data_IF_620916728656
#
_entry.id   IF_620916728656
#
_cell.length_a   1.000
_cell.length_b   1.000
_cell.length_c   1.000
_cell.angle_alpha   90.00
_cell.angle_beta   90.00
_cell.angle_gamma   90.00
#
_symmetry.space_group_name_H-M   'P 1'
#
loop_
_entity.id
_entity.type
_entity.pdbx_description
1 polymer ?
#
# COMPACT_ATOMS: atom_id res chain seq x y z
N UNK A 1 22.71 7.01 25.44
CA UNK A 1 22.10 8.11 24.02
C UNK A 1 20.68 8.24 24.47
N UNK A 2 20.18 9.38 24.49
CA UNK A 2 18.79 9.66 24.60
C UNK A 2 17.88 9.17 23.75
N UNK A 3 16.94 8.57 23.35
CA UNK A 3 16.11 7.99 22.36
C UNK A 3 15.63 9.15 21.96
N UNK A 4 15.73 9.83 20.15
CA UNK A 4 14.79 11.21 20.27
C UNK A 4 13.93 10.33 20.10
N UNK A 5 12.49 10.91 20.76
CA UNK A 5 11.40 10.85 20.32
C UNK A 5 11.00 11.36 19.10
N UNK A 6 10.20 10.37 17.91
CA UNK A 6 9.89 10.43 16.76
C UNK A 6 8.30 11.26 16.39
N UNK A 7 8.35 12.41 16.16
CA UNK A 7 6.88 13.69 15.70
C UNK A 7 6.34 12.54 14.57
N UNK A 8 5.33 12.33 14.78
CA UNK A 8 4.23 11.64 13.95
C UNK A 8 3.25 12.67 13.55
N UNK A 9 2.95 12.24 12.10
CA UNK A 9 1.49 13.27 11.83
C UNK A 9 0.33 13.19 12.80
N UNK A 10 0.09 14.37 12.96
CA UNK A 10 -1.10 14.65 13.94
C UNK A 10 -2.52 13.58 13.32
N UNK A 11 -3.55 13.05 14.34
CA UNK A 11 -4.37 12.49 13.94
C UNK A 11 -5.41 13.51 13.79
N UNK A 12 -6.83 13.47 12.61
CA UNK A 12 -7.69 14.29 12.24
C UNK A 12 -8.10 14.41 13.54
N UNK A 13 -8.88 15.34 13.99
CA UNK A 13 -9.05 16.40 14.88
C UNK A 13 -8.23 16.77 16.02
N UNK A 14 -7.12 16.29 16.33
CA UNK A 14 -6.22 17.39 16.99
C UNK A 14 -5.99 18.76 17.49
N UNK A 15 -5.96 19.29 18.73
CA UNK A 15 -6.42 20.34 18.32
C UNK A 15 -5.03 20.99 17.90
N UNK A 16 -5.01 22.26 17.13
CA UNK A 16 -4.38 22.98 16.81
C UNK A 16 -2.74 23.56 17.90
N UNK A 17 -1.57 23.15 17.52
CA UNK A 17 -0.27 23.23 18.60
C UNK A 17 -0.20 21.86 19.48
N UNK A 18 -0.66 21.02 19.60
CA UNK A 18 -0.26 19.60 19.94
C UNK A 18 0.41 18.85 18.75
N UNK A 19 0.87 17.94 19.15
CA UNK A 19 1.68 16.80 18.33
C UNK A 19 1.50 15.65 18.56
N UNK A 20 1.29 14.33 17.77
CA UNK A 20 1.57 13.10 18.20
C UNK A 20 3.17 13.01 18.20
N UNK A 21 3.32 11.98 19.12
CA UNK A 21 4.40 11.38 19.35
C UNK A 21 4.99 10.44 19.54
N UNK A 22 5.82 9.04 18.49
CA UNK A 22 5.88 8.15 18.59
C UNK A 22 7.22 7.52 19.47
N UNK A 23 6.39 7.04 20.76
CA UNK A 23 7.34 6.32 22.15
C UNK A 23 7.59 4.95 21.99
N UNK A 24 8.67 4.07 22.15
CA UNK A 24 9.27 3.18 22.14
C UNK A 24 8.54 1.92 23.73
N UNK A 25 8.14 1.26 23.99
CA UNK A 25 8.12 0.73 25.26
C UNK A 25 9.71 -0.25 25.43
N UNK A 26 9.90 0.43 26.46
CA UNK A 26 11.44 0.38 27.16
C UNK A 26 11.47 -1.28 28.06
N UNK A 27 10.55 -1.60 28.49
CA UNK A 27 10.74 -2.77 29.28
C UNK A 27 8.94 -3.31 28.95
N UNK A 28 9.14 -4.52 29.40
CA UNK A 28 8.02 -5.69 29.95
C UNK A 28 7.14 -6.61 28.64
N UNK A 29 6.44 -6.87 28.81
CA UNK A 29 5.57 -8.00 27.87
C UNK A 29 5.17 -6.56 26.51
N UNK A 30 5.73 -5.84 26.10
CA UNK A 30 5.33 -4.98 24.90
C UNK A 30 6.75 -4.28 24.65
N UNK A 31 8.10 -4.71 25.69
CA UNK A 31 9.12 -4.02 25.29
C UNK A 31 9.77 -3.99 23.38
N UNK A 32 10.07 -2.94 23.00
CA UNK A 32 10.31 -2.78 21.37
C UNK A 32 8.96 -2.38 21.12
N UNK A 33 7.65 -2.53 21.13
CA UNK A 33 6.82 -2.05 20.44
C UNK A 33 6.38 -0.46 21.09
N UNK A 34 6.19 0.44 19.51
CA UNK A 34 5.64 1.91 19.71
C UNK A 34 4.38 2.12 20.38
N UNK A 35 4.51 2.98 20.93
CA UNK A 35 2.81 4.06 21.41
C UNK A 35 3.01 4.86 21.11
N UNK A 36 1.79 6.04 20.44
CA UNK A 36 1.69 7.35 20.68
C UNK A 36 1.07 7.78 21.95
N UNK A 37 1.56 9.05 22.03
CA UNK A 37 1.49 10.06 23.51
C UNK A 37 1.44 11.69 22.39
N UNK A 38 0.29 12.17 23.35
CA UNK A 38 0.48 13.61 22.70
C UNK A 38 0.71 14.56 23.93
N UNK A 39 1.81 15.80 22.94
CA UNK A 39 2.25 16.62 24.10
C UNK A 39 2.27 17.87 23.15
N UNK A 40 1.52 19.36 23.77
CA UNK A 40 1.81 20.60 23.47
C UNK A 40 1.00 21.48 23.91
N UNK A 41 -0.04 22.05 23.81
CA UNK A 41 -0.82 23.20 23.76
C UNK A 41 -0.19 24.50 24.45
N UNK A 42 -0.96 25.32 25.29
CA UNK A 42 -0.80 26.71 25.70
C UNK A 42 0.79 26.01 26.85
N UNK A 43 0.27 25.51 27.60
CA UNK A 43 0.84 24.84 28.83
C UNK A 43 2.15 24.06 28.19
N UNK A 44 2.22 23.39 27.28
CA UNK A 44 3.31 22.91 26.70
C UNK A 44 3.34 21.23 28.01
N UNK A 45 1.62 20.62 27.66
CA UNK A 45 1.57 19.60 28.56
C UNK A 45 2.03 18.18 27.89
N UNK A 46 2.20 17.11 28.86
CA UNK A 46 3.18 16.01 27.95
C UNK A 46 2.79 15.26 28.34
N UNK A 47 2.26 13.49 27.62
CA UNK A 47 2.47 12.55 27.81
C UNK A 47 0.78 11.95 27.99
N UNK A 48 -0.21 12.65 27.27
CA UNK A 48 -1.80 12.33 26.84
C UNK A 48 -1.76 10.87 26.18
N UNK A 49 -2.01 10.44 26.07
CA UNK A 49 -2.70 9.04 25.77
C UNK A 49 -3.87 8.92 24.95
N UNK A 50 -4.52 9.78 24.67
CA UNK A 50 -5.61 9.99 23.81
C UNK A 50 -6.02 11.82 22.93
N UNK A 51 -6.44 11.27 21.92
CA UNK A 51 -6.78 12.71 21.37
C UNK A 51 -7.71 13.53 22.11
N UNK A 52 -8.86 12.45 22.85
CA UNK A 52 -10.12 13.01 23.42
C UNK A 52 -9.73 13.81 24.45
N UNK A 53 -8.55 13.21 25.20
CA UNK A 53 -7.64 14.35 26.78
C UNK A 53 -6.86 15.15 26.42
N UNK A 54 -6.32 15.14 25.17
CA UNK A 54 -5.81 16.63 24.36
C UNK A 54 -6.55 17.75 24.31
N UNK A 55 -7.78 17.39 23.44
CA UNK A 55 -9.01 18.22 23.01
C UNK A 55 -9.68 18.47 24.61
N UNK A 56 -9.71 17.67 25.96
CA UNK A 56 -10.37 17.96 26.57
C UNK A 56 -9.49 19.19 27.43
N UNK A 57 -7.75 18.83 27.48
CA UNK A 57 -7.02 19.66 28.52
C UNK A 57 -6.70 21.24 27.24
N UNK A 58 -7.13 20.78 26.13
CA UNK A 58 -6.63 22.19 25.64
C UNK A 58 -7.93 23.16 25.59
N UNK A 59 -9.37 22.63 25.63
CA UNK A 59 -10.53 23.44 26.05
C UNK A 59 -10.25 24.19 27.31
N UNK A 60 -10.30 23.22 28.11
CA UNK A 60 -9.62 23.54 29.52
C UNK A 60 -8.74 24.70 30.03
N UNK A 61 -7.36 24.35 29.12
CA UNK A 61 -6.23 25.50 29.40
C UNK A 61 -6.67 26.73 28.11
N UNK A 62 -8.06 26.89 27.10
CA UNK A 62 -8.70 27.76 26.36
C UNK A 62 -9.48 28.29 27.13
N UNK A 63 -10.08 28.21 28.01
CA UNK A 63 -11.08 28.53 28.94
C UNK A 63 -12.99 27.87 27.66
N UNK A 64 -12.34 26.85 27.11
CA UNK A 64 -13.55 26.70 26.20
C UNK A 64 -13.85 25.49 26.49
N UNK A 65 -15.73 24.90 27.07
CA UNK A 65 -16.26 23.90 26.97
C UNK A 65 -15.87 23.01 26.22
N UNK A 66 -15.43 21.87 26.97
CA UNK A 66 -14.71 20.48 26.84
C UNK A 66 -15.61 19.63 26.04
N UNK A 67 -17.19 19.67 26.54
CA UNK A 67 -18.20 18.83 25.88
C UNK A 67 -18.19 19.02 24.47
N UNK A 68 -18.39 20.23 24.50
CA UNK A 68 -18.62 20.95 22.97
C UNK A 68 -17.68 20.74 22.01
N UNK A 69 -16.42 20.83 22.29
CA UNK A 69 -15.55 20.30 21.59
C UNK A 69 -15.02 19.17 21.03
N UNK A 70 -15.22 18.11 22.22
CA UNK A 70 -15.29 16.97 22.26
C UNK A 70 -16.50 16.44 21.15
N UNK A 71 -17.86 17.03 20.80
CA UNK A 71 -18.59 16.42 20.32
C UNK A 71 -18.46 17.20 19.01
N UNK A 72 -17.85 18.09 18.76
CA UNK A 72 -17.33 18.69 17.32
C UNK A 72 -16.33 17.17 16.82
N UNK A 73 -15.28 16.39 17.58
CA UNK A 73 -14.60 15.22 17.25
C UNK A 73 -15.24 14.31 16.74
N UNK A 74 -16.38 13.83 17.77
CA UNK A 74 -17.08 12.78 17.42
C UNK A 74 -18.04 13.09 16.32
N UNK A 75 -18.35 13.91 15.71
CA UNK A 75 -19.20 14.30 14.18
C UNK A 75 -17.84 14.35 13.16
N UNK A 76 -16.52 14.73 13.89
CA UNK A 76 -15.54 14.64 12.52
C UNK A 76 -15.43 13.12 12.15
N UNK A 77 -15.29 12.26 13.36
CA UNK A 77 -14.80 10.57 13.27
C UNK A 77 -16.08 10.40 12.56
N UNK A 78 -17.25 10.87 12.96
CA UNK A 78 -18.45 9.99 12.36
C UNK A 78 -18.46 10.17 10.92
N UNK A 79 -18.69 11.43 10.44
CA UNK A 79 -18.21 12.01 8.87
C UNK A 79 -17.41 10.97 8.20
N UNK A 80 -15.79 11.09 8.94
CA UNK A 80 -14.63 10.09 8.30
C UNK A 80 -15.46 8.71 8.05
N UNK A 81 -15.86 7.97 9.27
CA UNK A 81 -16.18 6.73 9.25
C UNK A 81 -17.40 6.76 8.21
N UNK A 82 -18.37 7.55 7.66
CA UNK A 82 -19.38 7.61 7.00
C UNK A 82 -18.33 7.79 5.51
N UNK A 83 -17.70 8.77 5.24
CA UNK A 83 -17.18 8.69 3.79
C UNK A 83 -16.38 7.35 3.82
N UNK A 84 -15.60 6.55 4.26
CA UNK A 84 -14.81 5.66 4.11
C UNK A 84 -16.08 4.87 3.82
N UNK A 85 -16.87 4.44 4.40
CA UNK A 85 -17.96 3.40 4.39
C UNK A 85 -18.56 3.32 2.83
N UNK A 86 -18.51 4.62 2.29
CA UNK A 86 -19.48 5.46 1.08
C UNK A 86 -17.98 5.03 -0.07
N UNK A 87 -17.01 5.33 0.83
CA UNK A 87 -15.96 4.60 -0.28
C UNK A 87 -15.56 2.92 -0.45
N UNK A 88 -15.67 2.52 0.40
CA UNK A 88 -15.90 0.98 0.63
C UNK A 88 -17.01 0.61 -0.21
N UNK A 89 -18.36 0.72 -0.38
CA UNK A 89 -19.31 0.53 -0.55
C UNK A 89 -19.56 0.75 -2.39
N UNK A 90 -18.73 2.03 -2.52
CA UNK A 90 -18.58 1.81 -4.19
C UNK A 90 -17.43 1.29 -4.83
N UNK A 91 -16.32 0.97 -3.87
CA UNK A 91 -15.42 -0.10 -4.25
C UNK A 91 -16.07 -1.82 -4.41
N UNK A 92 -16.76 -1.79 -3.14
CA UNK A 92 -17.70 -3.04 -3.36
C UNK A 92 -18.52 -3.50 -3.99
N UNK A 93 -18.88 -2.08 -4.87
CA UNK A 93 -20.19 -2.06 -5.93
C UNK A 93 -19.08 -3.29 -6.76
N UNK A 94 -18.03 -2.97 -7.07
CA UNK A 94 -17.23 -3.82 -8.08
C UNK A 94 -17.09 -5.41 -7.75
N UNK A 95 -17.91 -5.75 -6.43
CA UNK A 95 -17.35 -7.09 -5.98
C UNK A 95 -18.88 -7.63 -6.32
N UNK A 96 -18.96 -9.10 -6.77
CA UNK A 96 -20.09 -10.03 -7.25
C UNK A 96 -20.09 -9.92 -8.49
N UNK A 97 -21.42 -10.24 -9.14
CA UNK A 97 -21.98 -10.19 -10.78
C UNK A 97 -21.02 -9.44 -11.64
N UNK A 98 -21.07 -7.85 -11.56
CA UNK A 98 -20.37 -7.27 -11.93
C UNK A 98 -18.54 -7.45 -12.46
N UNK A 99 -18.00 -7.88 -11.37
CA UNK A 99 -17.03 -8.44 -11.33
C UNK A 99 -16.81 -9.46 -12.11
N UNK A 100 -17.70 -10.33 -12.14
CA UNK A 100 -17.52 -11.71 -13.30
C UNK A 100 -17.76 -11.29 -14.99
N UNK A 101 -18.66 -10.03 -14.73
CA UNK A 101 -18.75 -9.51 -16.40
C UNK A 101 -17.74 -9.40 -16.68
N UNK A 102 -16.75 -8.37 -16.06
CA UNK A 102 -15.47 -8.03 -16.45
C UNK A 102 -14.90 -8.64 -16.37
N UNK A 103 -14.13 -9.82 -15.96
CA UNK A 103 -13.17 -11.30 -16.37
C UNK A 103 -13.80 -11.62 -17.62
N UNK A 104 -15.26 -11.91 -17.62
CA UNK A 104 -15.51 -12.39 -18.39
C UNK A 104 -15.25 -11.55 -19.79
N UNK A 105 -15.83 -10.86 -19.81
CA UNK A 105 -15.24 -9.61 -20.96
C UNK A 105 -14.35 -9.45 -21.60
N UNK A 106 -13.00 -9.59 -20.53
CA UNK A 106 -11.56 -9.45 -21.03
C UNK A 106 -11.79 -11.16 -21.37
N UNK A 107 -11.81 -11.94 -21.06
CA UNK A 107 -11.27 -13.48 -21.13
C UNK A 107 -11.87 -13.81 -22.22
N UNK A 108 -13.09 -13.07 -22.96
CA UNK A 108 -13.78 -13.59 -23.99
C UNK A 108 -13.04 -13.16 -25.37
N UNK A 109 -11.89 -11.83 -25.09
CA UNK A 109 -11.97 -11.03 -26.06
C UNK A 109 -9.52 -11.37 -26.22
N UNK A 110 -9.34 -11.78 -24.34
CA UNK A 110 -7.72 -11.65 -24.85
C UNK A 110 -7.34 -13.15 -24.23
N UNK A 111 -8.16 -14.15 -23.68
CA UNK A 111 -7.88 -15.27 -22.76
C UNK A 111 -7.52 -14.93 -21.31
N UNK A 112 -6.67 -15.68 -20.38
CA UNK A 112 -6.59 -15.32 -19.36
C UNK A 112 -5.26 -14.67 -19.04
N UNK A 113 -5.12 -13.24 -18.60
CA UNK A 113 -3.74 -13.10 -18.31
C UNK A 113 -2.88 -13.73 -17.43
N UNK A 114 -1.75 -13.57 -18.15
CA UNK A 114 -0.44 -14.22 -17.33
C UNK A 114 0.00 -13.14 -16.13
N UNK A 115 0.78 -13.60 -14.97
CA UNK A 115 1.05 -13.26 -14.51
C UNK A 115 2.31 -12.21 -14.38
N UNK A 116 3.27 -12.47 -15.05
CA UNK A 116 4.49 -11.92 -15.91
C UNK A 116 4.46 -10.85 -16.74
N UNK A 117 3.38 -10.83 -16.89
CA UNK A 117 2.75 -9.74 -18.04
C UNK A 117 2.48 -8.59 -17.71
N UNK A 118 1.49 -8.88 -16.72
CA UNK A 118 1.29 -7.48 -16.16
C UNK A 118 2.32 -6.62 -16.02
N UNK A 119 3.50 -6.64 -15.61
CA UNK A 119 4.43 -5.94 -14.94
C UNK A 119 5.66 -5.19 -16.46
N UNK A 120 4.84 -5.92 -17.78
CA UNK A 120 5.09 -5.59 -18.99
C UNK A 120 4.21 -4.71 -19.51
N UNK A 121 3.27 -4.18 -19.04
CA UNK A 121 2.30 -3.33 -18.75
C UNK A 121 2.66 -2.16 -18.73
N UNK A 122 2.63 -0.66 -19.60
CA UNK A 122 3.01 0.37 -19.26
C UNK A 122 2.47 0.97 -17.88
N UNK A 123 3.58 1.21 -16.90
CA UNK A 123 3.13 1.96 -15.58
C UNK A 123 2.36 0.77 -14.48
N UNK A 124 2.57 -0.70 -15.04
CA UNK A 124 1.88 -1.31 -14.05
C UNK A 124 3.23 -1.86 -13.30
N UNK A 125 3.39 -2.13 -12.25
CA UNK A 125 4.43 -2.87 -11.57
C UNK A 125 3.99 -4.07 -10.82
N UNK A 126 4.77 -5.00 -9.97
CA UNK A 126 4.11 -5.77 -8.56
C UNK A 126 5.59 -6.01 -8.28
N UNK A 127 4.82 -6.43 -6.77
CA UNK A 127 5.69 -6.81 -5.69
C UNK A 127 5.48 -8.13 -5.09
N UNK A 128 6.49 -8.81 -4.99
CA UNK A 128 6.69 -9.85 -4.41
C UNK A 128 7.65 -10.10 -3.35
N UNK A 129 6.46 -10.78 -2.32
CA UNK A 129 7.02 -10.74 -0.67
C UNK A 129 6.65 -12.55 -0.48
N UNK A 130 8.06 -12.57 -0.02
CA UNK A 130 7.64 -14.03 1.10
C UNK A 130 7.25 -13.98 2.14
N UNK A 131 6.41 -14.42 2.45
CA UNK A 131 5.98 -14.64 3.90
C UNK A 131 6.92 -15.91 4.85
N UNK A 132 7.66 -15.49 5.59
CA UNK A 132 8.17 -16.83 6.47
C UNK A 132 7.41 -17.93 6.87
N UNK A 133 6.27 -16.85 7.40
CA UNK A 133 5.17 -17.80 9.16
C UNK A 133 4.58 -18.98 7.69
N UNK A 134 3.90 -18.56 6.80
CA UNK A 134 3.24 -19.07 6.09
C UNK A 134 4.28 -20.37 4.89
N UNK A 135 5.27 -19.76 4.45
CA UNK A 135 5.95 -20.05 3.01
C UNK A 135 5.62 -19.67 2.02
N UNK A 136 4.71 -18.85 1.98
CA UNK A 136 3.69 -18.72 0.85
C UNK A 136 4.57 -16.91 0.13
N UNK A 137 4.24 -16.88 -1.29
CA UNK A 137 4.75 -15.87 -2.12
C UNK A 137 3.61 -15.13 -2.03
N UNK A 138 3.43 -14.05 -1.86
CA UNK A 138 2.43 -13.13 -2.17
C UNK A 138 2.79 -12.40 -2.88
N UNK A 139 2.08 -11.99 -4.02
CA UNK A 139 2.49 -11.08 -4.82
C UNK A 139 1.21 -10.11 -4.87
N UNK A 140 2.01 -8.72 -5.21
CA UNK A 140 1.04 -7.50 -5.56
C UNK A 140 0.89 -6.89 -6.56
N UNK A 141 -0.13 -6.62 -7.63
CA UNK A 141 -0.15 -6.02 -8.76
C UNK A 141 0.10 -4.44 -8.13
N UNK A 142 0.53 -3.27 -8.86
CA UNK A 142 0.04 -2.20 -8.64
C UNK A 142 -0.42 -1.54 -10.13
N UNK A 143 -1.48 -0.86 -10.27
CA UNK A 143 -1.85 -0.16 -11.13
C UNK A 143 -1.20 1.46 -11.43
N UNK A 144 -0.78 2.12 -12.58
CA UNK A 144 -0.26 3.26 -12.80
C UNK A 144 -1.38 3.98 -11.49
N UNK A 145 -2.60 4.22 -11.45
CA UNK A 145 -3.02 5.24 -10.39
C UNK A 145 -2.76 4.68 -8.76
N UNK A 146 -1.34 3.84 -8.41
CA UNK A 146 -0.92 3.79 -7.44
C UNK A 146 -2.10 2.54 -6.60
N UNK A 147 -2.94 1.99 -7.14
CA UNK A 147 -3.73 1.00 -6.28
C UNK A 147 -3.09 -0.15 -6.59
N UNK A 148 -3.47 -0.61 -5.52
CA UNK A 148 -3.08 -2.28 -5.31
C UNK A 148 -3.90 -3.29 -5.34
N UNK A 149 -3.74 -4.66 -6.47
CA UNK A 149 -4.26 -6.13 -6.56
C UNK A 149 -3.74 -6.96 -5.95
N UNK A 150 -4.43 -7.86 -5.35
CA UNK A 150 -3.79 -9.21 -4.31
C UNK A 150 -3.88 -10.05 -5.19
N UNK A 151 -4.83 -10.33 -6.52
CA UNK A 151 -5.06 -11.67 -7.25
C UNK A 151 -5.34 -10.99 -8.90
N UNK A 152 -4.97 -11.88 -9.54
CA UNK A 152 -4.82 -11.63 -11.37
C UNK A 152 -6.46 -11.17 -11.47
N UNK A 153 -7.32 -11.95 -11.28
CA UNK A 153 -8.64 -11.60 -11.50
C UNK A 153 -9.20 -10.45 -11.85
N UNK A 154 -8.04 -9.50 -10.38
CA UNK A 154 -8.96 -8.30 -9.89
C UNK A 154 -8.03 -7.56 -11.06
N UNK A 155 -7.04 -7.95 -11.91
CA UNK A 155 -6.24 -6.65 -12.81
C UNK A 155 -7.13 -7.28 -13.96
N UNK A 156 -7.61 -8.55 -14.23
CA UNK A 156 -8.33 -8.90 -15.48
C UNK A 156 -9.75 -7.88 -15.48
N UNK A 157 -10.65 -7.65 -14.17
CA UNK A 157 -11.61 -6.90 -14.16
C UNK A 157 -11.38 -5.43 -14.13
N UNK A 158 -10.13 -5.00 -13.97
CA UNK A 158 -9.81 -3.80 -14.60
C UNK A 158 -9.84 -3.40 -15.99
N UNK A 159 -9.07 -4.11 -16.65
CA UNK A 159 -9.22 -3.96 -18.11
C UNK A 159 -10.79 -4.25 -18.79
N UNK A 160 -11.01 -5.53 -18.79
CA UNK A 160 -12.59 -6.03 -18.86
C UNK A 160 -13.36 -4.68 -18.37
N UNK A 161 -13.58 -4.11 -17.11
CA UNK A 161 -14.20 -2.63 -17.11
C UNK A 161 -14.03 -1.82 -18.50
N UNK A 162 -12.79 -1.62 -19.00
CA UNK A 162 -12.34 -0.60 -19.83
C UNK A 162 -12.80 -0.96 -21.22
N UNK A 163 -12.64 -2.17 -21.60
CA UNK A 163 -13.48 -2.93 -22.30
C UNK A 163 -15.11 -2.59 -22.80
N UNK A 164 -15.91 -2.80 -21.27
CA UNK A 164 -17.03 -2.95 -21.76
C UNK A 164 -17.42 -1.10 -21.90
N UNK A 165 -16.54 -0.64 -21.41
CA UNK A 165 -16.57 1.46 -21.61
C UNK A 165 -16.41 1.62 -22.86
N UNK A 166 -15.66 0.76 -23.72
CA UNK A 166 -15.20 1.24 -25.14
C UNK A 166 -14.04 1.26 -25.45
N UNK A 167 -13.12 0.96 -24.79
CA UNK A 167 -11.52 1.13 -24.96
C UNK A 167 -10.82 -0.13 -25.70
N UNK A 168 -11.67 -0.66 -26.06
CA UNK A 168 -11.18 -2.39 -26.24
C UNK A 168 -9.83 -2.24 -27.54
N UNK A 169 -10.38 -1.05 -28.11
CA UNK A 169 -8.37 -0.94 -29.28
C UNK A 169 -7.63 -0.94 -28.38
N UNK A 170 -7.80 -0.13 -27.28
CA UNK A 170 -6.28 0.76 -26.75
C UNK A 170 -6.18 -0.52 -25.41
N UNK A 171 -6.75 -0.99 -24.78
CA UNK A 171 -6.88 -2.12 -24.08
C UNK A 171 -5.83 -3.80 -24.65
N UNK A 172 -6.43 -3.75 -25.89
CA UNK A 172 -5.77 -4.61 -26.91
C UNK A 172 -4.44 -4.42 -26.83
N UNK A 173 -3.90 -3.30 -27.56
CA UNK A 173 -2.53 -2.45 -27.84
C UNK A 173 -1.69 -2.80 -26.18
N UNK A 174 -2.16 -2.55 -25.63
CA UNK A 174 -1.50 -2.59 -24.34
C UNK A 174 -0.77 -4.39 -24.11
N UNK A 175 -2.15 -5.04 -23.92
CA UNK A 175 -1.79 -5.94 -23.80
C UNK A 175 -1.22 -6.81 -25.10
N UNK A 176 -0.94 -6.67 -26.03
CA UNK A 176 -0.56 -7.89 -27.16
C UNK A 176 0.68 -6.94 -27.22
N UNK A 177 1.34 -5.29 -27.19
CA UNK A 177 2.63 -5.40 -26.66
C UNK A 177 3.33 -5.76 -25.40
N UNK A 178 2.89 -5.66 -24.33
CA UNK A 178 2.81 -6.58 -22.96
C UNK A 178 3.46 -7.77 -23.25
N UNK A 179 2.68 -8.89 -24.14
CA UNK A 179 2.75 -10.25 -24.32
C UNK A 179 4.02 -10.16 -25.57
N UNK A 180 3.88 -9.31 -26.22
CA UNK A 180 5.23 -9.64 -27.01
C UNK A 180 6.48 -9.09 -26.40
N UNK A 181 6.67 -8.27 -25.43
CA UNK A 181 7.47 -7.91 -24.72
C UNK A 181 7.93 -8.76 -24.20
N UNK A 182 7.20 -9.54 -23.44
CA UNK A 182 7.44 -10.93 -22.79
C UNK A 182 8.40 -11.71 -23.09
N UNK A 183 7.70 -12.17 -24.75
CA UNK A 183 7.57 -13.38 -25.46
C UNK A 183 9.16 -13.00 -26.20
N UNK A 184 9.68 -11.40 -26.08
CA UNK A 184 10.99 -11.15 -26.46
C UNK A 184 11.83 -11.50 -25.84
N UNK A 185 11.79 -11.22 -23.95
CA UNK A 185 12.69 -11.33 -23.24
C UNK A 185 12.91 -12.95 -22.35
N UNK A 186 11.84 -13.98 -22.75
CA UNK A 186 11.19 -15.35 -22.17
C UNK A 186 11.17 -16.14 -23.17
N UNK A 187 11.03 -15.94 -24.26
CA UNK A 187 10.86 -17.04 -25.47
C UNK A 187 9.76 -17.54 -25.82
N UNK A 188 8.85 -17.81 -24.70
CA UNK A 188 7.22 -18.41 -24.29
C UNK A 188 6.38 -18.00 -23.76
N UNK A 189 5.31 -17.80 -23.70
CA UNK A 189 4.41 -17.76 -23.05
C UNK A 189 3.62 -18.86 -22.60
N UNK A 190 4.20 -19.84 -23.05
CA UNK A 190 3.49 -21.42 -21.74
C UNK A 190 3.62 -21.46 -20.69
N UNK A 191 2.84 -22.04 -20.09
CA UNK A 191 2.72 -21.86 -18.49
C UNK A 191 3.92 -22.73 -18.16
N UNK A 192 5.30 -22.31 -18.17
CA UNK A 192 6.42 -22.22 -17.68
C UNK A 192 6.28 -21.90 -16.13
N UNK A 193 6.13 -22.58 -15.30
CA UNK A 193 6.27 -21.92 -13.85
C UNK A 193 6.62 -20.46 -13.19
N UNK A 194 5.10 -19.89 -13.14
CA UNK A 194 5.83 -18.44 -12.81
C UNK A 194 7.18 -17.73 -12.44
N UNK A 195 7.16 -16.97 -13.45
CA UNK A 195 8.66 -16.07 -13.55
C UNK A 195 9.03 -15.66 -12.30
N UNK A 196 7.80 -14.71 -12.01
CA UNK A 196 7.74 -14.09 -10.60
C UNK A 196 8.34 -14.52 -9.68
N UNK A 197 8.36 -15.90 -9.32
CA UNK A 197 8.97 -16.54 -8.10
C UNK A 197 10.19 -17.48 -8.53
N UNK A 198 10.83 -16.94 -9.44
CA UNK A 198 12.13 -17.54 -9.47
C UNK A 198 13.40 -15.81 -9.50
N UNK A 199 14.27 -16.73 -8.91
CA UNK A 199 15.83 -15.61 -8.67
C UNK A 199 16.38 -15.93 -9.99
N UNK A 200 17.27 -14.34 -10.66
CA UNK A 200 17.86 -14.41 -11.40
C UNK A 200 18.92 -16.06 -11.64
N UNK A 201 19.22 -16.87 -10.91
CA UNK A 201 19.48 -17.89 -11.38
C UNK A 201 18.60 -18.88 -11.43
N UNK A 202 17.29 -18.93 -11.92
CA UNK A 202 16.24 -19.70 -11.71
C UNK A 202 16.29 -20.72 -10.49
N UNK A 203 16.23 -20.36 -9.03
CA UNK A 203 16.28 -20.73 -8.43
C UNK A 203 14.49 -20.32 -7.64
N UNK A 204 13.68 -21.67 -7.21
CA UNK A 204 12.76 -20.79 -5.93
C UNK A 204 12.64 -19.57 -5.46
N UNK A 205 12.20 -19.02 -4.34
CA UNK A 205 11.91 -18.21 -3.38
C UNK A 205 11.97 -19.27 -2.42
N UNK A 206 11.05 -20.50 -2.48
CA UNK A 206 11.36 -21.33 -1.19
C UNK A 206 12.70 -21.91 -0.86
N UNK A 207 13.18 -21.98 -2.04
CA UNK A 207 14.87 -22.77 -1.96
C UNK A 207 16.05 -22.02 -1.23
N UNK A 208 15.71 -20.83 -1.70
CA UNK A 208 16.69 -18.97 -1.09
C UNK A 208 16.05 -19.32 0.49
N UNK A 209 14.65 -19.10 0.75
CA UNK A 209 14.56 -19.20 2.21
C UNK A 209 14.95 -20.28 2.90
N UNK A 210 14.59 -21.51 2.24
CA UNK A 210 15.14 -22.50 3.29
C UNK A 210 16.64 -23.10 3.17
N UNK A 211 17.55 -22.89 2.50
CA UNK A 211 19.04 -22.38 2.79
C UNK A 211 19.30 -21.24 3.75
N UNK A 212 18.65 -20.30 4.52
CA UNK A 212 19.01 -20.00 5.53
C UNK A 212 19.43 -18.79 4.92
N UNK A 213 19.62 -18.25 4.06
CA UNK A 213 20.56 -17.05 3.40
C UNK A 213 19.35 -15.51 4.04
N UNK A 214 20.02 -15.11 4.94
CA UNK A 214 18.72 -14.19 4.80
C UNK A 214 18.82 -12.51 3.83
N UNK A 215 19.91 -12.36 3.42
CA UNK A 215 21.00 -11.37 2.37
C UNK A 215 19.58 -11.29 1.71
N UNK A 216 19.62 -12.78 0.70
CA UNK A 216 18.83 -12.99 -0.53
C UNK A 216 17.30 -13.00 -0.45
N UNK A 217 16.51 -13.39 0.78
CA UNK A 217 15.32 -12.67 1.35
C UNK A 217 15.31 -11.19 1.60
N UNK A 218 15.87 -10.57 1.75
CA UNK A 218 16.04 -9.35 2.15
C UNK A 218 16.00 -8.27 0.88
N UNK A 219 17.01 -8.65 -0.39
CA UNK A 219 16.94 -8.04 -1.67
C UNK A 219 15.32 -9.03 -2.40
N UNK A 220 15.13 -9.68 -2.28
CA UNK A 220 13.91 -10.09 -2.27
C UNK A 220 12.59 -9.21 -2.33
N UNK A 221 12.34 -9.09 -0.65
CA UNK A 221 11.52 -7.44 -0.62
C UNK A 221 11.55 -6.60 -0.86
N UNK A 222 12.96 -6.11 -1.79
CA UNK A 222 13.21 -4.98 -2.47
C UNK A 222 13.27 -5.25 -3.83
N UNK A 223 13.08 -6.03 -4.64
CA UNK A 223 12.87 -6.38 -5.66
C UNK A 223 11.32 -6.20 -6.22
N UNK A 224 11.59 -5.27 -6.64
CA UNK A 224 10.16 -4.48 -7.77
C UNK A 224 10.14 -4.78 -8.93
N UNK A 225 9.51 -5.13 -9.72
CA UNK A 225 9.27 -5.45 -11.38
C UNK A 225 7.94 -4.73 -12.24
N UNK A 226 9.06 -3.97 -13.11
CA UNK A 226 8.27 -3.38 -13.47
C UNK A 226 8.35 -1.87 -13.36
N UNK A 227 8.19 -0.48 -14.07
CA UNK A 227 8.09 1.01 -13.71
C UNK A 227 9.97 1.28 -14.34
N UNK A 228 9.80 2.73 -15.45
CA UNK A 228 10.92 2.86 -15.97
C UNK A 228 11.90 3.43 -14.56
N UNK A 229 12.96 2.83 -14.44
CA UNK A 229 13.91 2.49 -13.97
C UNK A 229 13.66 2.81 -12.83
N UNK A 230 14.35 1.54 -11.14
CA UNK A 230 14.72 1.64 -10.41
C UNK A 230 15.05 3.10 -9.17
N UNK A 231 14.36 3.81 -8.64
CA UNK A 231 14.75 4.77 -7.62
C UNK A 231 15.04 3.91 -6.61
N UNK A 232 16.64 3.41 -6.44
CA UNK A 232 17.23 2.58 -5.36
C UNK A 232 17.16 3.51 -4.19
N UNK A 233 15.85 3.37 -3.24
CA UNK A 233 15.90 4.58 -1.79
C UNK A 233 16.80 3.70 -1.35
N UNK A 234 17.83 4.08 -1.26
CA UNK A 234 18.66 3.77 -0.42
C UNK A 234 18.20 4.06 1.07
N UNK A 235 17.56 2.78 1.54
CA UNK A 235 17.50 2.79 3.22
C UNK A 235 18.82 2.15 4.28
N UNK A 236 18.36 3.54 4.78
CA UNK A 236 20.00 3.65 5.93
C UNK A 236 19.96 2.29 6.86
N UNK A 237 21.23 1.45 7.20
CA UNK A 237 21.22 0.52 7.75
C UNK A 237 20.56 0.73 8.80
N UNK A 238 19.34 -0.58 8.85
CA UNK A 238 18.29 -0.72 10.23
C UNK A 238 19.50 -1.54 11.06
N UNK A 239 19.54 -1.46 12.45
CA UNK A 239 20.46 -2.26 13.23
C UNK A 239 19.36 -3.32 13.49
N UNK A 240 19.75 -4.17 14.44
CA UNK A 240 19.15 -5.35 15.03
C UNK A 240 17.77 -6.14 14.93
N UNK A 241 17.42 -6.96 14.21
CA UNK A 241 16.27 -7.20 14.00
C UNK A 241 15.76 -7.87 15.24
N UNK A 242 14.46 -6.89 16.03
CA UNK A 242 13.13 -6.81 16.86
C UNK A 242 12.37 -8.04 16.25
N UNK A 243 12.28 -8.95 17.31
CA UNK A 243 10.87 -9.98 17.16
C UNK A 243 9.50 -9.16 16.58
N UNK A 244 9.20 -9.82 16.26
CA UNK A 244 7.69 -9.17 15.44
C UNK A 244 6.40 -10.26 16.26
N UNK A 245 5.95 -8.71 16.86
CA UNK A 245 4.28 -9.12 17.22
C UNK A 245 3.10 -9.17 16.39
N UNK A 246 2.76 -10.16 16.11
CA UNK A 246 1.92 -10.01 15.33
C UNK A 246 -0.17 -9.65 15.86
N UNK A 247 0.29 -8.27 15.13
CA UNK A 247 -0.93 -7.32 15.11
C UNK A 247 -1.26 -6.03 14.60
N UNK A 248 -0.65 -5.99 12.96
CA UNK A 248 -0.56 -4.97 12.44
C UNK A 248 -1.27 -5.45 11.14
N UNK A 249 -2.46 -4.24 11.25
CA UNK A 249 -3.08 -3.52 10.05
C UNK A 249 -1.94 -2.51 9.66
N UNK A 250 -1.14 -2.68 8.63
CA UNK A 250 -0.42 -1.65 8.26
C UNK A 250 -1.02 -1.22 7.14
N UNK A 251 -1.28 0.42 7.50
CA UNK A 251 -2.01 1.53 6.90
C UNK A 251 -0.56 1.38 5.82
N UNK A 252 -0.52 0.71 4.56
CA UNK A 252 0.98 1.40 3.56
C UNK A 252 0.60 2.55 3.65
N UNK A 253 2.09 3.19 3.46
CA UNK A 253 1.56 4.67 3.60
C UNK A 253 1.35 5.18 2.02
N UNK A 254 0.42 5.83 1.57
CA UNK A 254 -0.16 6.43 0.30
C UNK A 254 1.05 7.18 0.28
N UNK A 255 2.15 6.95 -0.99
CA UNK A 255 2.86 7.39 -1.51
C UNK A 255 2.02 8.06 -2.51
N UNK A 256 2.27 9.52 -2.03
CA UNK A 256 1.20 10.73 -2.58
C UNK A 256 2.20 10.61 -4.30
N UNK A 257 1.60 9.81 -5.25
CA UNK A 257 2.09 9.86 -6.64
C UNK A 257 2.38 11.23 -6.98
N UNK A 258 2.94 12.15 -7.35
CA UNK A 258 3.14 13.20 -7.91
C UNK A 258 2.40 13.60 -8.95
N UNK A 259 2.12 14.90 -9.03
CA UNK A 259 1.22 15.52 -10.22
C UNK A 259 1.75 14.97 -11.33
N UNK A 260 1.10 14.85 -12.28
CA UNK A 260 1.92 14.33 -13.47
C UNK A 260 1.68 15.78 -13.83
N UNK A 261 2.93 16.35 -15.22
CA UNK A 261 2.64 17.85 -15.24
C UNK A 261 1.21 17.75 -16.63
N UNK A 262 0.30 18.83 -16.39
CA UNK A 262 -0.99 18.73 -17.49
C UNK A 262 -0.19 19.21 -18.65
N UNK A 263 0.01 18.64 -19.72
CA UNK A 263 0.38 18.25 -20.91
C UNK A 263 -0.71 19.83 -21.77
N UNK A 264 -0.30 20.97 -22.10
CA UNK A 264 -0.40 22.16 -22.98
C UNK A 264 -1.42 21.53 -23.92
N UNK A 265 -3.05 22.29 -23.44
CA UNK A 265 -3.98 22.62 -24.45
C UNK A 265 -3.35 23.60 -25.02
N UNK A 266 -3.00 23.66 -26.26
CA UNK A 266 -2.98 24.30 -27.31
C UNK A 266 -4.04 25.44 -27.44
N UNK A 267 -3.71 26.62 -27.44
CA UNK A 267 -4.42 27.86 -27.74
C UNK A 267 -5.56 27.79 -29.20
N UNK A 268 -6.55 27.73 -29.35
CA UNK A 268 -6.93 27.87 -30.78
C UNK A 268 -6.93 28.91 -31.25
#
# INVERSE_FOLDING_TARGET
MSKVDKVVEPPPGLPQGWQAVEKMFLAGKHAGGTYIRYQGGLKNTKGLYSVKKAIEKDAQDRGLDAQAELAKYEQLKKAQADEKERERKRNDMVKGEKFEQFVDAFESEFGKLEAAVVPKIPGWTCVVKYLPISGQTHVSYISPECKSYGVLKQVEAVFGHRVLNGDLAEVKTLIEKARADFIKEHGSLEPVYNSLRLLSDSSTLQEAAESGDADTLQELEDFKYGGDAPTRTKRAKLGPKIPFASDYSEEIPLVSCAEQPEANRAPA
#
